data_IF_789369128258
#
_entry.id   IF_789369128258
#
_cell.length_a   1.000
_cell.length_b   1.000
_cell.length_c   1.000
_cell.angle_alpha   90.00
_cell.angle_beta   90.00
_cell.angle_gamma   90.00
#
_symmetry.space_group_name_H-M   'P 1'
#
loop_
_entity.id
_entity.type
_entity.pdbx_description
1 polymer ?
#
# COMPACT_ATOMS: atom_id res chain seq x y z
N UNK A 1 -17.73 -9.64 -18.94
CA UNK A 1 -16.75 -9.31 -17.99
C UNK A 1 -15.42 -8.83 -18.61
N UNK A 2 -15.09 -9.11 -19.94
CA UNK A 2 -14.12 -8.17 -20.55
C UNK A 2 -14.74 -6.97 -21.00
N UNK A 3 -16.25 -6.48 -21.46
CA UNK A 3 -17.21 -5.88 -22.17
C UNK A 3 -17.02 -4.36 -21.42
N UNK A 4 -17.36 -4.62 -19.82
CA UNK A 4 -17.36 -3.42 -19.11
C UNK A 4 -16.06 -2.81 -18.60
N UNK A 5 -14.91 -3.65 -18.80
CA UNK A 5 -13.21 -3.03 -18.83
C UNK A 5 -13.16 -2.30 -20.14
N UNK A 6 -13.57 -2.65 -21.13
CA UNK A 6 -13.43 -2.05 -22.76
C UNK A 6 -14.50 -0.62 -22.90
N UNK A 7 -15.22 -0.72 -21.99
CA UNK A 7 -15.65 0.61 -22.57
C UNK A 7 -15.10 2.34 -22.65
N UNK A 8 -13.86 1.90 -22.47
CA UNK A 8 -13.43 3.27 -22.54
C UNK A 8 -12.81 3.53 -23.95
N UNK A 9 -12.95 2.86 -24.83
CA UNK A 9 -12.40 3.05 -26.51
C UNK A 9 -13.05 3.27 -27.77
N UNK A 10 -14.76 3.81 -27.11
CA UNK A 10 -15.25 4.86 -27.81
C UNK A 10 -16.14 5.33 -28.36
N UNK A 11 -15.81 6.65 -28.42
CA UNK A 11 -16.68 7.91 -29.04
C UNK A 11 -16.21 9.46 -28.73
N UNK A 12 -15.49 9.43 -29.71
CA UNK A 12 -15.32 11.64 -29.92
C UNK A 12 -15.14 12.79 -29.20
N UNK A 13 -14.06 12.90 -29.44
CA UNK A 13 -13.65 14.62 -29.20
C UNK A 13 -13.89 15.52 -27.88
N UNK A 14 -12.50 15.78 -27.20
CA UNK A 14 -12.20 16.73 -26.42
C UNK A 14 -11.99 15.84 -24.98
N UNK A 15 -13.40 15.48 -24.74
CA UNK A 15 -13.22 14.43 -23.42
C UNK A 15 -11.51 13.41 -23.69
N UNK A 16 -11.79 13.16 -24.54
CA UNK A 16 -10.63 12.21 -25.34
C UNK A 16 -9.54 12.38 -24.98
N UNK A 17 -9.28 13.43 -25.25
CA UNK A 17 -7.64 14.33 -25.04
C UNK A 17 -7.57 14.68 -23.12
N UNK A 18 -8.39 14.99 -22.60
CA UNK A 18 -8.43 15.02 -21.01
C UNK A 18 -8.39 13.58 -20.27
N UNK A 19 -8.94 12.84 -20.75
CA UNK A 19 -8.58 11.53 -20.50
C UNK A 19 -7.79 10.98 -20.81
N UNK A 20 -7.29 10.65 -22.02
CA UNK A 20 -5.45 9.88 -22.36
C UNK A 20 -4.60 10.74 -21.52
N UNK A 21 -4.65 12.46 -21.32
CA UNK A 21 -3.75 13.28 -20.62
C UNK A 21 -3.95 12.70 -19.02
N UNK A 22 -4.91 12.20 -18.56
CA UNK A 22 -5.46 12.20 -17.10
C UNK A 22 -4.61 10.54 -17.00
N UNK A 23 -4.84 9.59 -17.60
CA UNK A 23 -4.47 9.07 -17.44
C UNK A 23 -2.70 8.33 -17.69
N UNK A 24 -1.85 9.22 -19.22
CA UNK A 24 -0.46 9.37 -19.00
C UNK A 24 -0.02 9.55 -17.35
N UNK A 25 -0.63 11.15 -17.50
CA UNK A 25 -0.15 11.31 -15.53
C UNK A 25 -0.42 10.38 -14.46
N UNK A 26 -1.12 9.52 -14.55
CA UNK A 26 -1.25 8.51 -13.49
C UNK A 26 -0.19 7.59 -14.19
N UNK A 27 -0.03 7.21 -14.70
CA UNK A 27 1.20 5.99 -15.25
C UNK A 27 2.19 6.55 -14.51
N UNK A 28 2.78 7.75 -15.29
CA UNK A 28 4.13 8.44 -14.26
C UNK A 28 4.16 8.33 -13.36
N UNK A 29 2.69 8.85 -12.78
CA UNK A 29 2.69 8.83 -11.06
C UNK A 29 2.81 7.34 -10.56
N UNK A 30 2.42 6.63 -10.85
CA UNK A 30 2.64 5.13 -10.44
C UNK A 30 3.79 4.50 -10.59
N UNK A 31 4.75 4.72 -11.65
CA UNK A 31 6.13 4.63 -11.57
C UNK A 31 7.01 5.86 -10.60
N UNK A 32 6.07 6.55 -10.57
CA UNK A 32 7.13 7.24 -9.56
C UNK A 32 6.94 6.64 -8.17
N UNK A 33 5.77 6.21 -7.79
CA UNK A 33 5.26 5.81 -6.32
C UNK A 33 5.87 4.55 -6.72
N UNK A 34 5.97 3.76 -7.47
CA UNK A 34 7.09 1.83 -7.47
C UNK A 34 8.84 2.49 -6.90
N UNK A 35 9.12 3.39 -7.82
CA UNK A 35 10.23 3.75 -7.12
C UNK A 35 10.66 4.39 -5.46
N UNK A 36 9.77 5.14 -5.12
CA UNK A 36 9.73 5.63 -3.41
C UNK A 36 9.09 4.20 -3.12
N UNK A 37 8.70 3.28 -3.16
CA UNK A 37 8.40 2.20 -2.59
C UNK A 37 9.60 0.67 -2.80
N UNK A 38 11.15 1.48 -3.44
CA UNK A 38 11.78 0.46 -3.18
C UNK A 38 11.31 -0.33 -4.67
N UNK A 39 10.94 -0.06 -5.60
CA UNK A 39 11.13 -0.32 -7.01
C UNK A 39 9.78 -1.69 -7.00
N UNK A 40 8.69 -1.92 -5.86
CA UNK A 40 7.97 -2.53 -5.63
C UNK A 40 6.91 -2.43 -5.15
N UNK A 41 5.55 -2.26 -5.70
CA UNK A 41 4.15 -2.20 -5.59
C UNK A 41 3.47 -3.13 -4.56
N UNK A 42 2.95 -2.77 -3.79
CA UNK A 42 2.22 -3.74 -2.92
C UNK A 42 1.34 -4.58 -4.23
N UNK A 43 0.30 -4.22 -5.37
CA UNK A 43 0.03 -4.88 -6.31
C UNK A 43 1.04 -5.67 -6.73
N UNK A 44 2.40 -5.30 -6.90
CA UNK A 44 3.73 -6.36 -7.49
C UNK A 44 3.79 -7.61 -6.74
N UNK A 45 3.74 -7.15 -5.74
CA UNK A 45 3.38 -8.71 -4.71
C UNK A 45 2.59 -9.45 -4.44
N UNK A 46 1.30 -8.95 -4.87
CA UNK A 46 0.28 -9.78 -4.93
C UNK A 46 0.11 -10.68 -6.15
N UNK A 47 0.09 -9.69 -7.53
CA UNK A 47 0.85 -10.72 -8.86
C UNK A 47 1.67 -11.63 -8.55
N UNK A 48 2.61 -11.79 -7.69
CA UNK A 48 3.89 -12.53 -7.57
C UNK A 48 3.50 -13.58 -6.71
N UNK A 49 2.76 -13.40 -5.47
CA UNK A 49 2.34 -14.03 -4.42
C UNK A 49 1.49 -15.32 -5.38
N UNK A 50 -0.06 -14.70 -6.79
CA UNK A 50 -0.31 -15.44 -7.32
C UNK A 50 0.60 -16.71 -8.67
N UNK A 51 1.65 -16.31 -8.24
CA UNK A 51 2.47 -16.91 -9.29
C UNK A 51 2.73 -16.31 -10.49
N UNK A 52 2.54 -14.90 -10.73
CA UNK A 52 2.92 -14.29 -12.03
C UNK A 52 4.50 -13.76 -12.12
N UNK A 53 4.95 -13.74 -12.82
CA UNK A 53 6.41 -13.74 -12.73
C UNK A 53 6.66 -11.85 -13.77
N UNK A 54 7.54 -11.44 -13.46
CA UNK A 54 7.69 -9.83 -13.76
C UNK A 54 6.59 -8.89 -13.62
N UNK A 55 5.97 -8.43 -12.53
CA UNK A 55 4.28 -8.11 -12.50
C UNK A 55 5.29 -6.97 -12.81
N UNK A 56 6.61 -5.95 -12.55
CA UNK A 56 6.60 -4.54 -13.13
C UNK A 56 6.54 -4.31 -14.47
N UNK A 57 6.46 -5.76 -15.36
CA UNK A 57 6.26 -5.23 -16.57
C UNK A 57 5.15 -5.33 -17.32
N UNK A 58 3.88 -5.85 -16.93
CA UNK A 58 2.57 -6.38 -16.46
C UNK A 58 1.78 -5.02 -15.99
N UNK A 59 2.00 -3.93 -14.92
CA UNK A 59 1.89 -3.70 -15.09
C UNK A 59 2.10 -1.88 -14.38
N UNK A 60 1.49 -0.81 -14.83
CA UNK A 60 0.06 -0.41 -14.90
C UNK A 60 0.39 -0.92 -16.62
N UNK A 61 -0.88 -1.06 -17.14
CA UNK A 61 -1.55 -1.71 -18.48
C UNK A 61 -1.40 -0.19 -18.85
N UNK A 62 -0.15 -0.09 -20.29
CA UNK A 62 0.19 1.07 -21.21
C UNK A 62 -1.34 0.86 -22.26
N UNK A 63 -1.79 -0.04 -22.78
CA UNK A 63 -3.00 0.25 -23.93
C UNK A 63 -3.86 -1.22 -23.06
N UNK A 64 -4.85 -1.24 -24.30
CA UNK A 64 -6.48 -2.30 -24.05
C UNK A 64 -4.88 -3.62 -23.93
N UNK A 65 -4.68 -4.10 -24.98
CA UNK A 65 -3.73 -5.19 -25.04
C UNK A 65 -2.77 -5.39 -24.30
N UNK A 66 -2.16 -4.70 -23.55
CA UNK A 66 -1.70 -4.36 -22.20
C UNK A 66 -2.33 -5.17 -21.29
N UNK A 67 -3.48 -4.34 -21.17
CA UNK A 67 -4.46 -4.64 -20.16
C UNK A 67 -5.55 -6.10 -20.20
N UNK A 68 -5.73 -6.41 -21.51
CA UNK A 68 -6.12 -8.15 -21.74
C UNK A 68 -5.18 -8.74 -21.54
N UNK A 69 -4.05 -9.05 -21.68
CA UNK A 69 -2.52 -9.48 -21.11
C UNK A 69 -2.75 -9.86 -19.70
N UNK A 70 -2.45 -8.50 -18.97
CA UNK A 70 -2.57 -8.89 -17.53
C UNK A 70 -4.10 -9.57 -16.92
N UNK A 71 -5.37 -9.39 -17.75
CA UNK A 71 -6.59 -10.00 -17.06
C UNK A 71 -6.13 -11.89 -17.54
N UNK A 72 -5.56 -11.78 -18.62
CA UNK A 72 -5.67 -13.57 -19.23
C UNK A 72 -4.72 -14.22 -18.05
N UNK A 73 -3.32 -13.30 -17.85
CA UNK A 73 -2.40 -13.60 -16.91
C UNK A 73 -3.01 -13.71 -15.73
N UNK A 74 -3.84 -13.05 -15.31
CA UNK A 74 -4.33 -12.98 -13.54
C UNK A 74 -5.24 -14.34 -13.89
N UNK A 75 -6.15 -14.50 -14.87
CA UNK A 75 -6.47 -15.79 -14.98
C UNK A 75 -6.06 -17.21 -15.21
N UNK A 76 -4.75 -17.15 -15.25
CA UNK A 76 -3.97 -17.99 -15.36
C UNK A 76 -3.34 -18.05 -14.42
N UNK A 77 -3.36 -17.22 -13.12
CA UNK A 77 -2.50 -17.68 -12.06
C UNK A 77 -3.30 -18.89 -11.38
N UNK A 78 -1.93 -19.26 -10.12
CA UNK A 78 -2.43 -19.91 -9.05
C UNK A 78 -3.43 -19.26 -8.08
N UNK A 79 -3.86 -18.14 -7.93
CA UNK A 79 -5.04 -18.12 -6.95
C UNK A 79 -6.31 -18.78 -7.28
N UNK A 80 -7.25 -18.51 -6.16
CA UNK A 80 -8.44 -19.18 -6.47
C UNK A 80 -9.83 -17.71 -7.16
N UNK A 81 -10.82 -18.22 -7.48
CA UNK A 81 -11.46 -17.30 -8.25
C UNK A 81 -11.39 -16.10 -7.48
N UNK A 82 -11.92 -15.82 -6.18
CA UNK A 82 -11.84 -14.96 -5.03
C UNK A 82 -10.72 -13.89 -5.25
N UNK A 83 -9.79 -14.78 -5.09
CA UNK A 83 -8.26 -13.58 -4.85
C UNK A 83 -8.14 -13.16 -6.45
N UNK A 84 -8.66 -13.80 -7.72
CA UNK A 84 -8.31 -13.30 -8.84
C UNK A 84 -9.59 -12.12 -9.35
N UNK A 85 -10.48 -12.35 -8.78
CA UNK A 85 -11.57 -11.01 -8.50
C UNK A 85 -11.63 -10.01 -7.96
N UNK A 86 -10.55 -9.91 -6.64
CA UNK A 86 -9.55 -9.09 -6.03
C UNK A 86 -8.72 -8.29 -6.45
N UNK A 87 -8.07 -9.08 -7.81
CA UNK A 87 -7.25 -8.29 -8.27
C UNK A 87 -7.60 -7.53 -9.60
N UNK A 88 -9.11 -8.46 -10.21
CA UNK A 88 -9.71 -7.31 -11.20
C UNK A 88 -10.53 -5.72 -10.67
N UNK A 89 -10.78 -5.68 -9.28
CA UNK A 89 -11.43 -5.51 -8.03
C UNK A 89 -10.01 -4.04 -8.44
N UNK A 90 -9.32 -4.36 -7.65
CA UNK A 90 -7.92 -3.81 -7.78
C UNK A 90 -8.00 -2.79 -8.86
N UNK A 91 -7.49 -3.44 -10.27
CA UNK A 91 -7.62 -2.81 -11.65
C UNK A 91 -8.94 -1.74 -11.74
N UNK A 92 -10.42 -2.13 -11.56
CA UNK A 92 -11.55 -1.24 -11.69
C UNK A 92 -11.14 0.22 -11.00
N UNK A 93 -10.45 -0.14 -9.98
CA UNK A 93 -10.16 1.10 -8.97
C UNK A 93 -9.56 2.31 -9.65
N UNK A 94 -8.56 2.10 -10.39
CA UNK A 94 -8.00 2.81 -11.64
C UNK A 94 -9.15 4.39 -12.37
N UNK A 95 -10.62 3.47 -12.31
CA UNK A 95 -11.62 4.72 -12.95
C UNK A 95 -12.14 5.51 -12.27
N UNK A 96 -11.91 5.54 -11.08
CA UNK A 96 -12.52 6.25 -10.15
C UNK A 96 -14.08 6.52 -10.10
N UNK A 97 -14.49 6.02 -11.03
CA UNK A 97 -16.10 6.00 -11.17
C UNK A 97 -17.36 5.25 -11.15
N UNK A 98 -16.90 4.40 -9.62
CA UNK A 98 -17.65 3.79 -8.84
C UNK A 98 -18.12 2.41 -9.85
N UNK A 99 -17.45 2.22 -11.19
CA UNK A 99 -17.81 0.67 -11.56
C UNK A 99 -17.48 -0.32 -10.41
N UNK A 100 -16.02 -0.45 -9.70
CA UNK A 100 -15.72 -1.18 -8.85
C UNK A 100 -16.79 -1.93 -7.96
N UNK A 101 -17.95 -1.14 -7.44
CA UNK A 101 -18.98 -1.16 -6.60
C UNK A 101 -19.76 -2.56 -7.15
N UNK A 102 -20.22 -2.51 -8.22
CA UNK A 102 -20.93 -2.95 -9.28
C UNK A 102 -20.55 -4.05 -9.22
N UNK A 103 -19.20 -4.39 -9.81
CA UNK A 103 -18.56 -5.88 -9.53
C UNK A 103 -18.12 -6.14 -8.73
N UNK A 104 -18.11 -5.72 -7.35
CA UNK A 104 -18.19 -6.30 -6.30
C UNK A 104 -19.34 -7.18 -5.69
N UNK A 105 -20.94 -6.34 -5.94
CA UNK A 105 -21.63 -6.99 -6.15
C UNK A 105 -21.85 -8.19 -6.62
N UNK A 106 -21.65 -7.86 -8.58
CA UNK A 106 -22.04 -8.88 -9.39
C UNK A 106 -21.22 -10.32 -8.99
N UNK A 107 -19.71 -10.02 -8.59
CA UNK A 107 -19.21 -11.02 -7.71
C UNK A 107 -19.30 -11.38 -7.01
N UNK A 108 -20.39 -10.97 -5.44
CA UNK A 108 -20.23 -11.48 -4.52
C UNK A 108 -19.16 -10.94 -3.66
N UNK A 109 -18.04 -10.35 -4.08
CA UNK A 109 -16.72 -10.27 -3.19
C UNK A 109 -16.85 -9.78 -2.05
N UNK A 110 -16.53 -10.47 -0.52
CA UNK A 110 -16.94 -10.04 0.32
C UNK A 110 -16.34 -8.25 1.00
N UNK A 111 -17.21 -7.98 1.41
CA UNK A 111 -16.41 -6.55 1.85
C UNK A 111 -14.85 -6.51 2.55
N UNK A 112 -14.67 -7.25 3.16
CA UNK A 112 -13.14 -7.37 3.87
C UNK A 112 -12.33 -7.35 2.89
N UNK A 113 -12.06 -8.39 1.85
CA UNK A 113 -11.73 -8.11 0.65
C UNK A 113 -11.39 -7.24 -0.14
N UNK A 114 -12.63 -6.58 -0.24
CA UNK A 114 -12.66 -5.20 -1.15
C UNK A 114 -11.89 -4.29 -0.22
N UNK A 115 -12.11 -4.09 0.87
CA UNK A 115 -11.65 -3.01 1.42
C UNK A 115 -10.13 -3.35 1.96
N UNK A 116 -9.47 -4.50 1.59
CA UNK A 116 -8.49 -4.62 1.59
C UNK A 116 -7.93 -4.56 0.23
N UNK A 117 -8.31 -4.73 -0.98
CA UNK A 117 -8.05 -4.27 -2.15
C UNK A 117 -8.03 -3.04 -2.21
N UNK A 118 -9.05 -1.86 -1.75
CA UNK A 118 -9.08 -0.44 -1.63
C UNK A 118 -7.88 -0.17 -0.75
N UNK A 119 -7.50 -0.38 0.52
CA UNK A 119 -6.70 -0.07 1.03
C UNK A 119 -5.22 -0.79 0.71
N UNK A 120 -4.69 -1.47 0.07
CA UNK A 120 -3.51 -1.50 -0.97
C UNK A 120 -3.33 -0.72 -2.51
N UNK A 121 -4.57 -0.51 -2.84
CA UNK A 121 -4.77 0.51 -4.42
C UNK A 121 -4.62 2.49 -3.65
N UNK A 122 -4.72 2.55 -2.73
CA UNK A 122 -4.73 4.07 -2.03
C UNK A 122 -3.13 3.75 -1.32
N UNK A 123 -2.69 2.97 -1.17
CA UNK A 123 -1.20 3.04 -0.88
C UNK A 123 -0.31 2.81 -2.10
N UNK A 124 -0.53 1.55 -2.89
CA UNK A 124 0.31 2.18 -4.27
C UNK A 124 0.14 3.53 -5.13
N UNK A 125 -0.82 3.86 -5.31
CA UNK A 125 -1.34 5.24 -5.69
C UNK A 125 -1.01 6.74 -4.80
N UNK A 126 -1.04 6.42 -3.49
CA UNK A 126 -0.57 7.18 -2.62
C UNK A 126 -1.42 8.90 -2.12
N UNK A 127 -2.77 8.33 -3.02
CA UNK A 127 -4.19 9.13 -2.75
C UNK A 127 -4.46 9.60 -1.50
N UNK A 128 -4.55 8.56 -0.65
CA UNK A 128 -5.38 9.13 0.63
C UNK A 128 -4.89 7.72 1.71
N UNK A 129 -3.46 7.47 1.32
CA UNK A 129 -2.64 6.58 2.47
C UNK A 129 -2.90 6.90 4.35
N UNK A 130 -3.68 7.82 4.98
CA UNK A 130 -4.32 7.83 5.92
C UNK A 130 -5.44 7.18 6.29
N UNK A 131 -6.14 7.42 4.80
CA UNK A 131 -7.52 5.64 4.74
C UNK A 131 -7.18 5.01 4.69
N UNK A 132 -6.26 4.57 4.03
CA UNK A 132 -6.06 3.15 3.73
C UNK A 132 -5.44 2.68 5.09
N UNK A 133 -4.60 3.14 5.74
CA UNK A 133 -4.38 2.69 7.03
C UNK A 133 -5.11 2.72 8.64
N UNK A 134 -6.32 3.62 7.99
CA UNK A 134 -7.48 3.18 8.72
C UNK A 134 -8.31 1.80 8.69
N UNK A 135 -8.45 1.76 7.09
CA UNK A 135 -9.14 0.74 6.82
C UNK A 135 -8.35 -1.07 7.23
N UNK A 136 -6.75 -0.63 7.27
CA UNK A 136 -6.20 -2.03 7.44
C UNK A 136 -6.05 -2.11 8.65
N UNK A 137 -5.89 -1.08 9.70
CA UNK A 137 -6.45 -1.51 11.22
C UNK A 137 -7.31 -1.72 11.48
N UNK A 138 -8.59 -2.81 10.72
CA UNK A 138 -9.60 -2.97 11.01
C UNK A 138 -9.30 -4.59 11.41
N UNK A 139 -9.28 -5.50 12.57
CA UNK A 139 -9.03 -7.04 13.13
C UNK A 139 -9.64 -7.71 12.13
N UNK A 140 -10.59 -7.13 10.89
CA UNK A 140 -11.44 -8.41 10.46
C UNK A 140 -10.17 -8.60 9.23
N UNK A 141 -9.48 -7.43 8.54
CA UNK A 141 -9.06 -7.55 7.56
C UNK A 141 -7.77 -8.36 7.74
N UNK A 142 -6.94 -9.42 6.61
CA UNK A 142 -6.35 -10.19 6.39
C UNK A 142 -4.83 -8.91 6.15
N UNK A 143 -3.68 -8.89 7.20
CA UNK A 143 -3.07 -7.60 6.91
C UNK A 143 -1.53 -7.99 6.70
N UNK A 144 -1.67 -8.59 5.10
CA UNK A 144 -0.32 -8.76 4.64
C UNK A 144 0.91 -7.89 4.23
N UNK A 145 2.00 -8.14 3.86
CA UNK A 145 2.92 -6.79 3.70
C UNK A 145 2.97 -5.61 4.53
N UNK A 146 2.84 -6.10 6.02
CA UNK A 146 3.18 -5.01 6.78
C UNK A 146 4.43 -3.94 6.26
N UNK A 147 5.78 -4.60 6.06
CA UNK A 147 6.81 -3.53 5.47
C UNK A 147 6.64 -2.76 4.26
N UNK A 148 5.60 -3.06 3.58
CA UNK A 148 5.52 -2.12 2.82
C UNK A 148 4.39 -1.15 2.79
N UNK A 149 3.10 -1.84 4.10
CA UNK A 149 2.39 -0.26 4.59
C UNK A 149 3.18 0.27 5.62
N UNK A 150 4.11 -0.12 6.16
CA UNK A 150 4.84 0.89 6.84
C UNK A 150 5.59 1.96 5.97
N UNK A 151 6.35 1.79 4.80
CA UNK A 151 7.22 1.82 3.54
C UNK A 151 6.14 3.30 3.46
N UNK A 152 4.95 2.38 2.89
CA UNK A 152 3.75 3.87 2.29
C UNK A 152 3.52 4.65 3.25
N UNK A 153 2.72 4.25 4.59
CA UNK A 153 3.08 5.52 5.88
C UNK A 153 4.45 6.07 5.69
N UNK A 154 5.42 5.82 5.61
CA UNK A 154 6.46 7.16 5.90
C UNK A 154 6.62 7.99 4.91
N UNK A 155 5.47 8.00 3.53
CA UNK A 155 5.70 9.02 2.88
C UNK A 155 5.16 9.85 2.70
N UNK A 156 3.90 9.95 3.27
CA UNK A 156 3.44 10.89 3.70
C UNK A 156 3.64 11.84 5.27
N UNK A 157 3.83 13.33 4.95
CA UNK A 157 3.77 14.17 5.89
C UNK A 157 3.45 13.46 7.19
N UNK A 158 4.09 14.05 8.44
CA UNK A 158 4.07 13.78 9.93
C UNK A 158 3.43 12.24 9.66
N UNK A 159 4.40 11.02 9.34
CA UNK A 159 3.94 9.40 9.21
C UNK A 159 3.50 8.85 10.94
N UNK A 160 4.19 9.58 11.62
CA UNK A 160 4.32 8.62 12.74
C UNK A 160 3.00 8.28 13.64
N UNK A 161 2.06 8.88 13.84
CA UNK A 161 0.85 8.84 14.41
C UNK A 161 0.04 7.59 13.50
N UNK A 162 0.39 7.67 12.00
CA UNK A 162 -0.38 6.34 11.36
C UNK A 162 0.57 5.23 11.64
N UNK A 163 2.30 5.48 11.40
CA UNK A 163 2.53 4.19 11.88
C UNK A 163 2.32 3.83 13.34
N UNK A 164 2.28 4.70 14.30
CA UNK A 164 2.20 3.68 15.63
C UNK A 164 0.49 3.45 15.53
N UNK A 165 -0.63 3.60 14.88
CA UNK A 165 -2.22 3.20 14.73
C UNK A 165 -1.64 2.04 14.20
N UNK A 166 -1.21 1.89 12.71
CA UNK A 166 -0.99 0.47 12.43
C UNK A 166 -0.80 -0.61 13.10
N UNK A 167 1.15 -0.22 13.57
CA UNK A 167 1.27 -1.20 14.20
C UNK A 167 0.65 -1.78 15.20
N UNK A 168 0.04 -0.77 16.24
CA UNK A 168 -0.72 -1.18 17.70
C UNK A 168 -2.26 -2.06 17.45
N UNK A 169 -2.81 -2.01 16.00
CA UNK A 169 -4.07 -2.38 15.91
C UNK A 169 -3.82 -3.67 14.65
N UNK A 170 -2.93 -3.82 13.98
CA UNK A 170 -2.24 -4.70 13.25
C UNK A 170 -2.22 -5.85 13.68
N UNK A 171 -2.08 -5.71 14.83
CA UNK A 171 -1.07 -6.85 15.85
C UNK A 171 -0.24 -8.12 14.93
N UNK A 172 0.08 -6.91 13.54
CA UNK A 172 1.53 -7.93 13.46
C UNK A 172 2.76 -7.71 13.71
N UNK A 173 3.66 -8.98 13.94
CA UNK A 173 4.53 -9.19 14.78
C UNK A 173 5.68 -8.54 13.59
N UNK A 174 5.72 -7.45 14.09
CA UNK A 174 7.20 -6.39 13.26
C UNK A 174 8.84 -7.32 13.85
N UNK A 175 9.24 -7.73 12.59
CA UNK A 175 10.11 -8.79 12.79
C UNK A 175 11.23 -8.62 11.99
N UNK A 176 11.16 -7.55 11.10
CA UNK A 176 12.13 -6.71 10.00
C UNK A 176 13.09 -5.74 10.49
N UNK A 177 13.92 -5.59 10.96
CA UNK A 177 15.26 -4.78 11.48
C UNK A 177 14.36 -3.09 11.22
N UNK A 178 14.12 -2.68 9.57
CA UNK A 178 13.70 -1.73 9.33
C UNK A 178 12.34 -1.21 9.65
N UNK A 179 11.21 -2.05 9.84
CA UNK A 179 10.05 -1.50 10.28
C UNK A 179 10.21 -1.60 12.07
N UNK A 180 10.94 -2.41 12.60
CA UNK A 180 11.71 -2.04 14.14
C UNK A 180 11.91 -0.89 14.15
N UNK A 181 12.76 0.01 13.18
CA UNK A 181 13.40 1.34 13.27
C UNK A 181 12.78 2.40 12.72
N UNK A 182 11.63 2.24 11.90
CA UNK A 182 10.49 3.00 11.68
C UNK A 182 9.73 2.98 12.72
N UNK A 183 9.27 1.75 13.60
CA UNK A 183 8.35 1.94 14.71
C UNK A 183 8.85 2.57 16.15
N UNK A 184 9.97 2.40 15.96
CA UNK A 184 10.56 3.33 17.49
C UNK A 184 10.72 4.30 17.19
N UNK A 185 11.34 5.22 16.22
CA UNK A 185 11.18 6.60 15.88
C UNK A 185 9.87 7.38 15.74
N UNK A 186 8.67 6.66 15.39
CA UNK A 186 7.37 6.56 15.13
C UNK A 186 6.65 6.91 16.57
N UNK A 187 7.19 5.68 17.72
CA UNK A 187 6.95 5.90 18.90
C UNK A 187 7.19 7.11 19.57
N UNK A 188 8.64 7.95 19.26
CA UNK A 188 9.33 8.70 20.18
C UNK A 188 8.53 10.22 19.50
N UNK A 189 7.77 10.13 18.43
CA UNK A 189 7.68 11.50 17.65
C UNK A 189 5.75 11.56 18.41
N UNK A 190 5.40 10.31 18.35
CA UNK A 190 3.74 10.36 18.19
C UNK A 190 3.45 10.26 19.56
N UNK A 191 4.31 9.49 20.39
CA UNK A 191 3.29 9.30 21.56
C UNK A 191 4.66 9.99 22.66
N UNK A 192 5.82 9.41 23.08
CA UNK A 192 6.48 9.99 23.94
C UNK A 192 8.10 9.35 23.29
N UNK A 193 9.30 10.00 23.71
CA UNK A 193 10.37 9.50 23.86
C UNK A 193 10.16 8.06 25.45
N UNK A 194 9.41 8.20 25.91
CA UNK A 194 9.62 7.05 27.13
C UNK A 194 9.23 6.24 26.57
N UNK A 195 8.27 5.98 25.43
CA UNK A 195 7.61 4.57 25.21
C UNK A 195 8.49 3.99 24.79
N UNK A 196 9.29 4.58 23.46
CA UNK A 196 10.23 4.40 22.57
C UNK A 196 11.50 3.70 23.28
N UNK A 197 11.95 4.45 24.72
CA UNK A 197 12.61 3.73 25.32
C UNK A 197 12.17 2.38 26.03
N UNK A 198 11.01 1.92 26.66
CA UNK A 198 10.71 0.90 27.10
C UNK A 198 10.87 -0.12 25.75
N UNK A 199 9.92 0.56 24.56
CA UNK A 199 9.81 -0.67 23.43
C UNK A 199 10.97 -1.98 23.41
N UNK A 200 12.59 -0.81 23.44
CA UNK A 200 13.43 -1.88 22.85
C UNK A 200 14.02 -2.88 23.71
N UNK A 201 13.62 -2.85 25.13
CA UNK A 201 13.78 -3.07 26.35
C UNK A 201 12.75 -4.75 26.13
N UNK A 202 12.01 -4.52 25.48
CA UNK A 202 11.35 -5.59 25.19
C UNK A 202 12.08 -7.08 24.49
N UNK A 203 12.97 -6.50 24.05
CA UNK A 203 14.59 -7.53 23.41
C UNK A 203 15.07 -7.70 24.48
N UNK A 204 15.64 -9.13 24.75
CA UNK A 204 16.18 -9.40 25.61
C UNK A 204 17.90 -8.55 25.58
N UNK A 205 18.92 -8.98 26.34
CA UNK A 205 20.16 -7.72 26.34
C UNK A 205 20.89 -8.66 25.62
N UNK A 206 20.77 -9.52 24.78
CA UNK A 206 22.11 -10.67 24.19
C UNK A 206 21.44 -10.01 22.48
N UNK A 207 20.09 -9.51 22.29
CA UNK A 207 19.64 -9.21 20.94
C UNK A 207 20.31 -8.30 20.34
N UNK A 208 20.68 -8.40 19.47
CA UNK A 208 21.57 -7.23 18.71
C UNK A 208 20.58 -6.39 18.07
N UNK A 209 19.14 -6.46 17.89
CA UNK A 209 18.10 -5.33 17.91
C UNK A 209 17.99 -4.70 18.58
N UNK A 210 18.18 -4.65 20.31
CA UNK A 210 18.35 -3.62 21.07
C UNK A 210 19.31 -2.86 21.43
N UNK A 211 20.57 -3.21 20.85
CA UNK A 211 21.60 -2.02 20.86
C UNK A 211 21.43 -1.40 19.13
N UNK A 212 20.58 -2.34 18.65
CA UNK A 212 20.31 -0.83 17.12
C UNK A 212 19.61 -0.34 17.20
N UNK A 213 18.27 -0.56 18.16
CA UNK A 213 17.04 0.26 18.21
C UNK A 213 17.85 1.31 19.32
N UNK A 214 18.71 0.99 20.04
CA UNK A 214 18.70 1.80 21.23
C UNK A 214 19.65 3.01 20.47
N UNK A 215 20.55 2.87 19.86
CA UNK A 215 21.52 3.52 18.94
C UNK A 215 20.64 4.42 17.61
N UNK A 216 19.59 3.92 17.50
CA UNK A 216 19.03 4.70 16.67
C UNK A 216 17.84 5.57 17.33
N UNK A 217 17.47 5.58 18.33
CA UNK A 217 16.97 6.40 19.44
C UNK A 217 17.31 7.13 19.74
N UNK A 218 18.92 6.78 20.14
CA UNK A 218 19.93 8.07 20.55
C UNK A 218 20.62 9.28 19.31
N UNK A 219 20.69 8.36 17.94
CA UNK A 219 20.72 9.09 16.71
C UNK A 219 19.52 10.33 16.68
N UNK A 220 18.24 9.84 16.78
CA UNK A 220 17.02 10.62 16.63
C UNK A 220 16.99 12.11 17.61
N UNK A 221 17.76 11.46 19.14
CA UNK A 221 17.55 12.69 19.86
C UNK A 221 18.69 13.48 19.61
N UNK A 222 19.47 13.43 19.05
CA UNK A 222 20.64 14.39 18.72
C UNK A 222 20.73 14.65 17.43
N UNK A 223 19.86 14.53 16.24
CA UNK A 223 19.71 14.84 15.02
C UNK A 223 18.55 15.95 15.10
N UNK A 224 17.36 15.76 15.91
CA UNK A 224 16.15 16.23 15.70
C UNK A 224 16.60 17.80 15.88
N UNK A 225 16.58 18.94 14.63
CA UNK A 225 16.33 20.11 15.45
C UNK A 225 15.42 20.27 16.35
N UNK A 226 15.37 21.03 17.68
CA UNK A 226 14.15 20.97 18.35
C UNK A 226 13.71 22.55 17.88
N UNK A 227 12.48 21.72 16.85
CA UNK A 227 11.59 22.54 16.55
C UNK A 227 10.40 22.89 18.18
N UNK A 228 11.03 24.21 18.56
CA UNK A 228 10.53 24.66 19.68
C UNK A 228 9.04 24.65 19.73
N UNK A 229 8.35 23.71 20.51
CA UNK A 229 6.82 24.14 20.67
C UNK A 229 6.41 26.00 21.06
N UNK A 230 5.84 26.36 20.00
CA UNK A 230 5.24 27.78 20.52
C UNK A 230 4.01 27.11 21.02
N UNK A 231 3.97 27.16 22.31
CA UNK A 231 3.20 27.29 23.39
C UNK A 231 1.90 28.26 22.92
#
# INVERSE_FOLDING_TARGET
>A
MITDMMDTFSSTSSEEHSRLYATHHRFAQIDQRRALLGDVLIFDLLLSSGGIKHPDILYPPTDVSALEHLLEVIEASHYDALKKECLVYYLLKWHQDGREERFQTERCIPPHFAAAADAYWLLDTGLNVPHAISILSDARINQEYTSKVLQAASLVPNPSHLIVKYVRTARSALTDPHDLETYIIALAEASSFCEAWEYQRIFNDVSPMRSRLFKKLLDWTVTREFSVCKC
#
